data_IF_516499057898
#
_entry.id   IF_516499057898
#
_cell.length_a   1.000
_cell.length_b   1.000
_cell.length_c   1.000
_cell.angle_alpha   90.00
_cell.angle_beta   90.00
_cell.angle_gamma   90.00
#
_symmetry.space_group_name_H-M   'P 1'
#
loop_
_entity.id
_entity.type
_entity.pdbx_description
1 polymer ?
#
# COMPACT_ATOMS: atom_id res chain seq x y z
N UNK A 1 5.28 108.92 39.91
CA UNK A 1 5.13 107.36 40.58
C UNK A 1 4.07 106.74 39.63
N UNK A 2 4.55 106.58 38.31
CA UNK A 2 4.24 104.90 37.34
C UNK A 2 5.23 104.27 36.68
N UNK A 3 5.63 103.27 37.73
CA UNK A 3 6.68 102.40 36.68
C UNK A 3 6.06 101.07 35.95
N UNK A 4 5.66 101.09 34.35
CA UNK A 4 5.60 100.20 33.85
C UNK A 4 6.65 98.92 33.47
N UNK A 5 5.98 97.85 34.02
CA UNK A 5 6.99 96.66 33.84
C UNK A 5 6.61 95.72 32.14
N UNK A 6 7.22 96.01 31.25
CA UNK A 6 7.05 95.15 30.00
C UNK A 6 7.74 93.03 30.48
N UNK A 7 7.22 92.96 30.26
CA UNK A 7 6.88 90.84 30.33
C UNK A 7 7.63 90.20 29.34
N UNK A 8 8.49 89.90 28.94
CA UNK A 8 8.36 89.44 27.65
C UNK A 8 7.60 88.28 27.57
N UNK A 9 7.07 87.87 27.05
CA UNK A 9 6.15 86.68 26.93
C UNK A 9 7.17 85.32 26.09
N UNK A 10 7.60 84.55 26.48
CA UNK A 10 8.79 83.48 25.96
C UNK A 10 7.40 82.73 25.05
N UNK A 11 7.69 82.52 23.65
CA UNK A 11 6.98 81.45 23.17
C UNK A 11 7.46 80.01 23.26
N UNK A 12 6.86 79.23 24.35
CA UNK A 12 7.42 78.28 24.34
C UNK A 12 6.32 76.92 23.64
N UNK A 13 6.59 76.19 23.03
CA UNK A 13 6.37 74.39 22.58
C UNK A 13 4.96 74.02 22.70
N UNK A 14 3.74 74.59 21.72
CA UNK A 14 2.92 73.91 20.83
C UNK A 14 3.26 72.55 19.59
N UNK A 15 4.24 72.40 19.42
CA UNK A 15 4.88 71.50 18.38
C UNK A 15 4.84 70.18 18.76
N UNK A 16 5.44 69.80 19.44
CA UNK A 16 5.79 68.75 20.45
C UNK A 16 5.14 67.74 20.39
N UNK A 17 3.88 67.98 21.27
CA UNK A 17 2.72 67.81 22.20
C UNK A 17 1.30 67.46 20.79
N UNK A 18 1.51 68.27 19.98
CA UNK A 18 0.68 68.09 18.57
C UNK A 18 1.36 67.15 17.80
N UNK A 19 2.61 66.83 17.50
CA UNK A 19 3.28 65.78 17.12
C UNK A 19 3.42 64.58 17.43
N UNK A 20 2.68 64.36 18.63
CA UNK A 20 2.80 62.84 19.83
C UNK A 20 1.36 62.95 19.49
N UNK A 21 0.48 63.62 19.19
CA UNK A 21 -0.98 62.94 19.45
C UNK A 21 -1.12 62.80 17.88
N UNK A 22 -0.73 63.33 16.98
CA UNK A 22 -0.57 63.02 15.65
C UNK A 22 -0.38 61.71 15.28
N UNK A 23 0.97 61.10 15.72
CA UNK A 23 1.26 59.79 15.77
C UNK A 23 0.55 58.61 16.72
N UNK A 24 0.25 59.06 17.59
CA UNK A 24 -0.94 58.50 18.59
C UNK A 24 -2.17 58.05 17.48
N UNK A 25 -2.49 58.94 17.10
CA UNK A 25 -3.60 58.53 16.05
C UNK A 25 -3.33 58.22 15.13
N UNK A 26 -2.04 58.54 14.27
CA UNK A 26 -2.04 57.36 13.53
C UNK A 26 -1.71 55.90 13.28
N UNK A 27 -1.15 55.80 14.65
CA UNK A 27 -0.64 54.32 15.24
C UNK A 27 -2.42 53.30 15.72
N UNK A 28 -3.31 54.70 16.16
CA UNK A 28 -4.67 53.97 16.82
C UNK A 28 -4.98 53.68 14.83
N UNK A 29 -5.20 54.51 13.49
CA UNK A 29 -5.48 54.03 12.89
C UNK A 29 -4.98 52.63 12.20
N UNK A 30 -3.58 52.58 12.06
CA UNK A 30 -3.12 51.42 11.99
C UNK A 30 -3.26 50.10 12.51
N UNK A 31 -3.56 50.20 14.06
CA UNK A 31 -4.16 48.93 14.48
C UNK A 31 -5.38 48.92 14.26
N UNK A 32 -6.80 49.84 14.09
CA UNK A 32 -7.98 49.71 13.71
C UNK A 32 -8.15 48.97 12.16
N UNK A 33 -7.17 49.88 11.21
CA UNK A 33 -6.93 48.86 9.68
C UNK A 33 -6.30 47.16 10.20
N UNK A 34 -5.55 47.31 10.75
CA UNK A 34 -5.25 45.35 11.06
C UNK A 34 -5.99 44.80 11.86
N UNK A 35 -6.67 45.22 12.43
CA UNK A 35 -7.76 44.59 13.08
C UNK A 35 -9.01 44.60 12.13
N UNK A 36 -9.32 44.90 10.65
CA UNK A 36 -10.22 45.49 9.83
C UNK A 36 -9.74 44.15 9.10
N UNK A 37 -8.56 43.91 8.51
CA UNK A 37 -7.63 43.69 7.55
C UNK A 37 -7.02 42.11 7.67
N UNK A 38 -6.82 42.24 9.40
CA UNK A 38 -6.39 40.83 9.34
C UNK A 38 -7.54 39.60 8.95
N UNK A 39 -8.80 40.38 9.59
CA UNK A 39 -9.90 38.72 9.82
C UNK A 39 -10.26 38.63 7.91
N UNK A 40 -10.03 39.67 7.36
CA UNK A 40 -10.54 39.55 5.86
C UNK A 40 -9.60 38.91 5.05
N UNK A 41 -8.37 38.98 5.74
CA UNK A 41 -7.01 37.78 4.82
C UNK A 41 -7.37 36.60 5.47
N UNK A 42 -7.17 36.34 6.88
CA UNK A 42 -7.72 34.73 7.86
C UNK A 42 -8.75 34.21 7.00
N UNK A 43 -10.26 35.45 6.47
CA UNK A 43 -11.57 34.95 5.62
C UNK A 43 -10.79 34.44 4.34
N UNK A 44 -10.59 35.16 3.56
CA UNK A 44 -10.04 34.63 2.11
C UNK A 44 -8.95 33.34 1.95
N UNK A 45 -7.71 33.87 2.81
CA UNK A 45 -7.02 32.44 2.90
C UNK A 45 -7.44 31.14 3.03
N UNK A 46 -8.69 31.18 3.55
CA UNK A 46 -9.20 29.74 4.01
C UNK A 46 -8.40 29.04 5.25
N UNK A 47 -7.38 30.04 5.97
CA UNK A 47 -6.94 29.72 7.35
C UNK A 47 -8.19 29.16 8.25
N UNK A 48 -9.32 28.99 8.07
CA UNK A 48 -9.65 27.94 8.71
C UNK A 48 -8.84 26.88 9.13
N UNK A 49 -8.00 27.21 10.71
CA UNK A 49 -7.33 25.91 11.25
C UNK A 49 -8.93 25.44 11.25
N UNK A 50 -8.80 24.34 10.02
CA UNK A 50 -9.70 23.11 10.32
C UNK A 50 -9.25 22.34 11.99
N UNK A 51 -9.60 22.79 12.82
CA UNK A 51 -9.30 22.01 14.00
C UNK A 51 -10.35 20.76 14.14
N UNK A 52 -9.47 20.05 13.49
CA UNK A 52 -9.71 18.17 13.28
C UNK A 52 -10.63 18.37 15.01
N UNK A 53 -11.67 17.50 15.05
CA UNK A 53 -12.36 17.05 16.15
C UNK A 53 -11.08 16.94 17.08
N UNK A 54 -11.15 17.70 18.24
CA UNK A 54 -10.30 16.92 19.20
C UNK A 54 -10.26 15.81 19.55
N UNK A 55 -9.54 14.66 19.64
CA UNK A 55 -9.74 13.15 19.43
C UNK A 55 -8.83 12.99 20.72
N UNK A 56 -8.80 12.36 21.45
CA UNK A 56 -8.11 11.54 22.86
C UNK A 56 -7.58 9.80 22.58
N UNK A 57 -6.23 9.73 23.48
CA UNK A 57 -5.69 8.22 23.17
C UNK A 57 -6.74 7.13 23.25
N UNK A 58 -7.93 7.12 23.68
CA UNK A 58 -8.80 6.09 23.55
C UNK A 58 -9.33 5.76 22.29
N UNK A 59 -9.44 6.89 21.43
CA UNK A 59 -10.37 6.99 20.27
C UNK A 59 -10.38 6.26 19.47
N UNK A 60 -11.19 5.94 18.81
CA UNK A 60 -11.70 5.55 17.51
C UNK A 60 -10.55 5.85 16.25
N UNK A 61 -9.89 4.93 15.67
CA UNK A 61 -8.92 4.89 14.54
C UNK A 61 -9.68 4.83 13.16
N UNK A 62 -10.19 6.31 11.99
CA UNK A 62 -10.86 5.82 11.25
C UNK A 62 -10.06 5.66 10.06
N UNK A 63 -10.23 4.49 9.04
CA UNK A 63 -9.35 4.37 7.95
C UNK A 63 -10.34 4.05 6.64
N UNK A 64 -10.22 5.50 6.12
CA UNK A 64 -10.88 5.02 4.91
C UNK A 64 -10.15 4.33 3.48
N UNK A 65 -11.22 3.26 3.45
CA UNK A 65 -10.45 2.83 2.23
C UNK A 65 -11.05 3.14 0.91
N UNK A 66 -10.29 3.91 -0.02
CA UNK A 66 -10.79 4.76 -0.81
C UNK A 66 -10.92 4.26 -2.23
N UNK A 67 -12.12 4.32 -2.67
CA UNK A 67 -12.54 3.73 -3.52
C UNK A 67 -13.23 4.81 -4.72
N UNK A 68 -12.64 5.14 -6.21
CA UNK A 68 -13.31 6.39 -6.70
C UNK A 68 -14.57 5.58 -7.21
N UNK A 69 -15.89 6.54 -7.26
CA UNK A 69 -17.18 6.38 -7.99
C UNK A 69 -17.17 5.93 -8.81
N UNK A 70 -16.45 6.37 -10.05
CA UNK A 70 -16.62 5.23 -11.33
C UNK A 70 -15.94 3.94 -11.11
N UNK A 71 -15.31 3.46 -10.56
CA UNK A 71 -14.61 2.17 -9.95
C UNK A 71 -16.11 1.50 -9.37
N UNK A 72 -16.07 2.04 -8.79
CA UNK A 72 -17.60 1.65 -7.84
C UNK A 72 -18.90 1.27 -8.72
N UNK A 73 -19.06 1.87 -9.95
CA UNK A 73 -20.09 1.75 -10.83
C UNK A 73 -19.42 0.65 -11.99
N UNK A 74 -17.99 0.67 -11.95
CA UNK A 74 -17.79 -0.77 -13.18
C UNK A 74 -17.86 -1.92 -12.14
N UNK A 75 -17.59 -1.94 -11.44
CA UNK A 75 -17.07 -3.17 -10.30
C UNK A 75 -18.97 -3.55 -10.34
N UNK A 76 -20.17 -2.43 -9.95
CA UNK A 76 -21.12 -3.09 -9.70
C UNK A 76 -22.07 -3.58 -10.74
N UNK A 77 -21.56 -3.19 -12.63
CA UNK A 77 -22.06 -4.30 -13.34
C UNK A 77 -21.44 -5.27 -13.87
N UNK A 78 -20.27 -5.77 -13.20
CA UNK A 78 -20.23 -7.07 -13.47
C UNK A 78 -19.48 -8.08 -12.10
N UNK A 79 -19.57 -7.88 -11.12
CA UNK A 79 -18.91 -8.51 -10.02
C UNK A 79 -19.74 -7.59 -9.19
N UNK A 80 -20.55 -8.06 -7.87
CA UNK A 80 -21.03 -7.79 -7.03
C UNK A 80 -19.74 -7.54 -5.90
N UNK A 81 -19.58 -5.70 -5.65
CA UNK A 81 -18.21 -5.17 -5.33
C UNK A 81 -18.02 -6.04 -3.77
N UNK A 82 -17.58 -6.95 -3.39
CA UNK A 82 -17.44 -7.38 -2.20
C UNK A 82 -16.55 -6.63 -1.73
N UNK A 83 -16.35 -5.63 -0.40
CA UNK A 83 -15.58 -4.94 0.19
C UNK A 83 -14.18 -6.09 0.93
N UNK A 84 -13.24 -6.14 0.49
CA UNK A 84 -12.11 -7.15 1.53
C UNK A 84 -12.28 -7.46 2.89
N UNK A 85 -12.86 -6.56 3.44
CA UNK A 85 -12.62 -6.20 4.77
C UNK A 85 -14.41 -5.70 5.12
N UNK A 86 -14.85 -6.15 6.25
CA UNK A 86 -15.94 -5.74 6.79
C UNK A 86 -16.08 -4.55 7.26
N UNK A 87 -16.84 -3.28 6.80
CA UNK A 87 -16.79 -2.52 7.56
C UNK A 87 -17.32 -2.27 8.87
N UNK A 88 -15.90 -1.24 9.52
CA UNK A 88 -16.23 -0.98 11.12
C UNK A 88 -15.51 -1.59 11.90
N UNK A 89 -15.50 -2.24 12.93
CA UNK A 89 -14.23 -2.65 13.73
C UNK A 89 -14.50 -4.04 13.74
N UNK A 90 -15.35 -4.94 13.37
CA UNK A 90 -15.07 -6.52 13.20
C UNK A 90 -14.12 -7.25 13.35
N UNK A 91 -13.65 -6.88 12.07
CA UNK A 91 -12.37 -7.24 11.28
C UNK A 91 -10.95 -7.48 12.32
N UNK A 92 -10.64 -6.54 13.04
CA UNK A 92 -9.77 -6.13 14.14
C UNK A 92 -9.72 -7.29 15.25
N UNK A 93 -11.33 -7.15 15.59
CA UNK A 93 -11.84 -8.18 16.68
C UNK A 93 -12.03 -9.69 16.41
N UNK A 94 -12.33 -9.49 15.15
CA UNK A 94 -12.02 -11.12 14.60
C UNK A 94 -11.00 -11.92 14.52
N UNK A 95 -9.68 -11.26 13.83
CA UNK A 95 -8.67 -11.18 13.88
C UNK A 95 -7.64 -11.28 15.09
N UNK A 96 -8.33 -11.19 16.35
CA UNK A 96 -7.68 -11.08 17.69
C UNK A 96 -6.51 -10.00 17.57
N UNK A 97 -6.53 -9.04 17.10
CA UNK A 97 -5.40 -8.01 16.81
C UNK A 97 -5.27 -7.04 18.55
N UNK A 98 -4.21 -6.47 18.64
CA UNK A 98 -3.49 -6.23 19.65
C UNK A 98 -4.06 -5.19 19.76
N UNK A 99 -4.47 -4.23 18.78
CA UNK A 99 -5.00 -2.60 18.80
C UNK A 99 -6.31 -3.31 17.98
N UNK A 100 -7.70 -2.69 18.47
CA UNK A 100 -9.02 -2.80 18.58
C UNK A 100 -9.61 -1.95 18.39
N UNK A 101 -9.41 -0.83 18.47
CA UNK A 101 -9.48 0.75 18.20
C UNK A 101 -9.54 1.26 16.74
N UNK A 102 -9.42 0.51 15.94
CA UNK A 102 -9.83 0.84 14.28
C UNK A 102 -10.96 1.04 13.57
N UNK A 103 -11.49 1.49 12.99
CA UNK A 103 -12.77 1.58 12.22
C UNK A 103 -12.29 1.43 10.40
N UNK A 104 -12.85 0.70 9.74
CA UNK A 104 -12.29 0.71 8.68
C UNK A 104 -13.72 1.06 8.04
N UNK A 105 -14.15 1.78 6.84
CA UNK A 105 -14.54 2.76 6.01
C UNK A 105 -14.46 2.65 4.81
N UNK A 106 -15.98 2.29 3.99
CA UNK A 106 -15.86 2.68 2.49
C UNK A 106 -16.51 4.09 1.62
N UNK A 107 -16.77 4.76 3.01
CA UNK A 107 -17.75 5.89 2.08
C UNK A 107 -16.94 6.83 3.43
N UNK A 108 -16.33 7.58 2.43
CA UNK A 108 -15.84 8.82 2.22
C UNK A 108 -16.79 9.98 2.98
N UNK A 109 -18.18 9.89 3.01
CA UNK A 109 -19.30 10.54 3.86
C UNK A 109 -19.55 10.73 5.50
N UNK A 110 -18.76 9.44 5.58
CA UNK A 110 -19.17 8.98 7.24
C UNK A 110 -18.38 10.28 8.38
N UNK A 111 -17.54 10.97 8.20
CA UNK A 111 -17.24 11.80 9.00
C UNK A 111 -17.40 13.05 8.30
N UNK A 112 -18.58 13.76 8.42
CA UNK A 112 -19.22 14.80 7.84
C UNK A 112 -19.52 15.09 6.96
N UNK A 113 -18.73 14.77 5.39
CA UNK A 113 -18.88 14.66 4.18
C UNK A 113 -17.08 15.26 3.99
N UNK A 114 -15.81 14.92 4.83
CA UNK A 114 -14.65 15.96 4.66
C UNK A 114 -13.71 14.41 5.38
N UNK A 115 -13.37 13.90 4.24
CA UNK A 115 -12.46 13.01 3.96
C UNK A 115 -10.93 13.28 4.97
N UNK A 116 -10.67 14.62 4.92
CA UNK A 116 -9.73 14.85 6.25
C UNK A 116 -10.02 14.65 7.55
N UNK A 117 -10.94 14.42 8.38
CA UNK A 117 -11.15 13.64 9.48
C UNK A 117 -11.11 12.20 9.34
N UNK A 118 -10.39 11.41 8.87
CA UNK A 118 -10.08 10.27 9.01
C UNK A 118 -8.57 10.14 9.08
N UNK A 119 -8.34 9.00 9.99
CA UNK A 119 -6.65 9.21 10.04
C UNK A 119 -6.00 8.56 9.26
N UNK A 120 -6.51 7.52 8.53
CA UNK A 120 -5.86 6.93 7.72
C UNK A 120 -6.60 6.85 5.95
N UNK A 121 -6.26 7.09 5.20
CA UNK A 121 -6.40 7.08 3.82
C UNK A 121 -5.70 5.74 3.02
N UNK A 122 -6.29 4.72 2.55
CA UNK A 122 -5.80 3.58 1.74
C UNK A 122 -5.98 3.70 0.43
N UNK A 123 -4.99 4.01 -0.49
CA UNK A 123 -5.38 4.22 -1.95
C UNK A 123 -4.77 2.69 -2.34
N UNK A 124 -6.05 1.81 -3.14
CA UNK A 124 -5.12 0.55 -4.03
C UNK A 124 -4.49 1.24 -5.14
N UNK A 125 -3.50 0.29 -5.54
CA UNK A 125 -3.17 0.44 -7.03
C UNK A 125 -4.04 -0.04 -7.85
N UNK A 126 -4.95 -0.59 -8.28
CA UNK A 126 -6.21 -0.55 -8.73
C UNK A 126 -7.20 1.24 -9.09
N UNK A 127 -7.47 1.19 -8.20
CA UNK A 127 -8.76 2.24 -8.21
C UNK A 127 -7.33 3.49 -8.25
N UNK A 128 -6.23 3.73 -8.53
CA UNK A 128 -5.41 5.09 -8.47
C UNK A 128 -4.87 4.92 -9.79
N UNK A 129 -4.69 3.55 -10.21
CA UNK A 129 -3.92 3.71 -11.66
C UNK A 129 -4.94 4.10 -12.83
N UNK A 130 -5.97 4.38 -12.88
CA UNK A 130 -7.30 4.39 -13.85
C UNK A 130 -7.43 5.71 -14.06
N UNK A 131 -6.49 6.66 -13.22
CA UNK A 131 -6.83 7.77 -12.93
C UNK A 131 -6.50 8.83 -13.34
N UNK A 132 -7.92 10.18 -14.03
CA UNK A 132 -7.07 11.12 -14.71
C UNK A 132 -7.08 12.96 -13.61
N UNK A 133 -5.90 13.38 -13.73
CA UNK A 133 -5.83 14.38 -12.67
C UNK A 133 -6.70 15.00 -12.29
N UNK A 134 -7.81 15.47 -13.39
CA UNK A 134 -8.42 16.54 -12.71
C UNK A 134 -9.51 15.89 -11.63
N UNK A 135 -9.91 14.82 -11.11
CA UNK A 135 -10.43 14.32 -10.04
C UNK A 135 -10.23 14.21 -8.54
N UNK A 136 -8.75 14.72 -8.55
CA UNK A 136 -7.85 14.87 -7.44
C UNK A 136 -8.25 16.46 -6.71
N UNK A 137 -9.11 16.23 -5.63
CA UNK A 137 -9.45 16.83 -4.95
C UNK A 137 -9.91 16.99 -3.64
N UNK A 138 -8.11 15.77 -2.84
CA UNK A 138 -8.01 15.42 -1.49
C UNK A 138 -7.63 16.50 -0.84
N UNK A 139 -8.50 17.31 0.72
CA UNK A 139 -7.39 17.97 1.43
C UNK A 139 -6.85 17.17 2.12
N UNK A 140 -5.56 17.34 2.88
CA UNK A 140 -5.09 16.33 3.72
C UNK A 140 -4.81 17.18 4.58
N UNK A 141 -5.31 16.65 5.75
CA UNK A 141 -5.10 16.58 7.25
C UNK A 141 -3.03 16.41 7.60
N UNK A 142 -2.76 17.45 8.51
CA UNK A 142 -1.35 17.50 9.11
C UNK A 142 -1.23 15.93 9.02
N UNK A 143 -2.53 15.56 10.48
CA UNK A 143 -2.15 14.76 11.04
C UNK A 143 -2.59 12.90 10.52
N UNK A 144 -3.27 12.94 9.13
CA UNK A 144 -3.59 11.90 8.37
C UNK A 144 -2.58 11.51 8.10
N UNK A 145 -2.42 10.18 7.35
CA UNK A 145 -1.99 9.04 6.60
C UNK A 145 -2.35 8.57 5.40
N UNK A 146 -1.40 8.78 4.37
CA UNK A 146 -2.31 8.00 2.71
C UNK A 146 -1.10 7.48 2.76
N UNK A 147 -2.10 5.95 2.87
CA UNK A 147 -1.51 4.27 2.56
C UNK A 147 -1.45 4.38 1.30
N UNK A 148 -0.34 3.98 0.39
CA UNK A 148 -0.11 3.01 -0.86
C UNK A 148 -0.69 2.04 -0.63
N UNK A 149 -1.26 1.45 -1.06
CA UNK A 149 -1.54 -0.46 -1.26
C UNK A 149 -1.69 -0.61 -2.76
N UNK A 150 -1.20 -2.07 -2.56
CA UNK A 150 -0.59 -3.01 -3.67
C UNK A 150 -0.11 -3.93 -3.69
N UNK A 151 -0.89 -5.25 -3.80
CA UNK A 151 -0.37 -6.80 -4.19
C UNK A 151 -0.21 -7.09 -5.37
N UNK A 152 0.14 -6.04 -6.65
CA UNK A 152 0.25 -6.15 -7.50
C UNK A 152 2.21 -5.67 -7.73
N UNK A 153 3.14 -6.11 -8.38
CA UNK A 153 4.25 -5.97 -8.78
C UNK A 153 4.30 -4.90 -9.40
N UNK A 154 5.47 -3.64 -9.13
CA UNK A 154 5.10 -2.47 -10.05
C UNK A 154 5.22 -2.21 -11.71
N UNK A 155 6.00 -3.56 -11.91
CA UNK A 155 6.51 -3.42 -13.33
C UNK A 155 4.52 -4.32 -14.15
N UNK A 156 4.54 -4.86 -13.59
CA UNK A 156 2.62 -5.18 -14.29
C UNK A 156 1.49 -3.74 -13.76
N UNK A 157 1.97 -3.38 -12.89
CA UNK A 157 0.68 -2.45 -12.52
C UNK A 157 1.57 -0.82 -11.89
N UNK A 158 2.37 -0.26 -12.98
CA UNK A 158 3.21 0.87 -12.73
C UNK A 158 2.14 2.08 -12.03
N UNK A 159 2.26 2.98 -11.69
CA UNK A 159 2.35 4.44 -11.15
C UNK A 159 2.75 5.40 -11.57
N UNK A 160 2.43 5.63 -13.00
CA UNK A 160 3.72 6.47 -13.64
C UNK A 160 3.11 8.37 -13.10
N UNK A 161 1.86 8.57 -12.57
CA UNK A 161 1.51 10.20 -12.78
C UNK A 161 2.10 10.81 -11.71
N UNK A 162 2.75 12.00 -12.15
CA UNK A 162 3.88 12.82 -11.31
C UNK A 162 3.19 12.81 -10.06
N UNK A 163 1.48 13.02 -10.44
CA UNK A 163 0.21 13.52 -9.20
C UNK A 163 0.41 12.58 -7.80
N UNK A 164 1.52 11.43 -7.65
CA UNK A 164 1.85 10.58 -6.74
C UNK A 164 3.29 10.70 -6.12
N UNK A 165 3.72 11.68 -6.97
CA UNK A 165 5.41 11.90 -6.52
C UNK A 165 4.70 12.32 -5.00
N UNK A 166 6.00 11.79 -3.82
CA UNK A 166 5.80 12.42 -2.37
C UNK A 166 4.67 12.42 -2.15
N UNK A 167 3.50 11.80 -2.47
CA UNK A 167 1.55 11.41 -2.02
C UNK A 167 1.42 10.77 -0.98
N UNK A 168 2.04 9.62 -0.88
CA UNK A 168 2.02 8.23 0.41
C UNK A 168 3.40 8.86 1.63
N UNK A 169 2.42 8.67 2.84
CA UNK A 169 3.37 8.73 3.73
C UNK A 169 3.79 6.91 4.17
N UNK A 170 3.27 6.27 3.82
CA UNK A 170 3.17 4.82 3.89
C UNK A 170 2.70 3.93 2.88
N UNK A 171 3.55 2.70 2.93
CA UNK A 171 3.71 1.74 1.83
C UNK A 171 2.94 -0.05 2.40
N UNK A 172 1.71 -0.13 1.76
CA UNK A 172 1.24 -1.42 2.52
C UNK A 172 0.88 -2.54 0.96
N UNK A 173 1.93 -3.03 1.05
CA UNK A 173 2.71 -3.87 -0.26
C UNK A 173 3.22 -5.64 -0.32
N UNK A 174 3.69 -6.71 -0.73
CA UNK A 174 4.07 -7.44 -0.72
C UNK A 174 5.84 -7.93 0.21
N UNK A 175 6.30 -5.79 -0.54
CA UNK A 175 7.44 -5.79 -0.34
C UNK A 175 7.75 -5.79 1.23
N UNK A 176 8.84 -6.70 1.97
CA UNK A 176 9.20 -7.16 3.26
C UNK A 176 9.30 -5.86 4.04
N UNK A 177 9.91 -4.47 2.88
CA UNK A 177 10.68 -3.33 3.47
C UNK A 177 9.08 -2.37 3.96
N UNK A 178 8.01 -2.44 3.18
CA UNK A 178 6.86 -2.22 3.54
C UNK A 178 6.61 -1.54 5.07
N UNK A 179 5.68 -0.12 5.26
CA UNK A 179 5.53 -0.20 6.40
C UNK A 179 4.82 -0.60 6.97
N UNK A 180 3.46 -1.57 6.26
CA UNK A 180 2.37 -2.61 6.38
C UNK A 180 3.01 -3.51 5.56
N UNK A 181 3.95 -4.65 5.57
CA UNK A 181 4.44 -5.76 4.96
C UNK A 181 3.34 -6.81 4.35
N UNK A 182 2.92 -7.14 3.36
CA UNK A 182 1.66 -8.05 3.33
C UNK A 182 2.27 -9.03 2.69
N UNK A 183 3.20 -10.04 2.66
CA UNK A 183 3.84 -10.95 1.69
C UNK A 183 2.38 -11.81 1.23
N UNK A 184 2.62 -12.72 0.12
CA UNK A 184 1.82 -13.43 -0.29
C UNK A 184 2.21 -14.54 0.34
N UNK A 185 2.88 -15.62 1.36
CA UNK A 185 3.33 -16.60 1.84
C UNK A 185 3.46 -15.77 3.19
N UNK A 186 2.97 -16.82 4.30
CA UNK A 186 4.10 -17.03 5.75
C UNK A 186 3.81 -18.17 5.84
N UNK A 187 5.08 -17.70 6.87
CA UNK A 187 6.34 -19.05 6.94
C UNK A 187 6.29 -19.39 8.10
N UNK A 188 5.69 -20.94 8.93
CA UNK A 188 5.66 -20.92 10.52
C UNK A 188 6.58 -22.12 10.72
N UNK A 189 7.14 -22.10 11.80
CA UNK A 189 8.17 -22.89 12.17
C UNK A 189 7.30 -24.65 12.86
N UNK A 190 7.77 -25.37 13.07
CA UNK A 190 7.18 -26.67 13.87
C UNK A 190 6.05 -26.26 15.12
N UNK A 191 6.28 -25.40 15.57
CA UNK A 191 5.78 -24.64 16.90
C UNK A 191 4.65 -23.91 16.65
N UNK A 192 4.34 -23.54 14.84
CA UNK A 192 3.03 -22.84 14.51
C UNK A 192 2.98 -21.27 14.77
N UNK A 193 4.29 -20.63 15.03
CA UNK A 193 5.03 -19.57 14.98
C UNK A 193 5.24 -19.21 13.35
N UNK A 194 4.93 -17.51 13.46
CA UNK A 194 5.24 -17.19 12.10
C UNK A 194 7.03 -16.92 12.45
N UNK A 195 7.52 -17.05 11.29
CA UNK A 195 9.39 -16.78 11.48
C UNK A 195 9.20 -16.14 10.07
N UNK A 196 8.76 -15.96 9.15
CA UNK A 196 8.86 -15.08 8.25
C UNK A 196 7.52 -15.24 7.37
N UNK A 197 7.75 -13.99 6.00
CA UNK A 197 9.29 -13.46 5.69
C UNK A 197 9.40 -12.52 6.03
N UNK A 198 10.93 -12.33 6.31
CA UNK A 198 11.49 -10.98 6.59
C UNK A 198 12.47 -11.21 5.78
N UNK A 199 13.04 -9.28 6.25
CA UNK A 199 13.72 -8.83 5.09
C UNK A 199 15.60 -9.35 5.69
N UNK A 200 15.69 -9.94 7.06
CA UNK A 200 16.55 -10.44 7.68
C UNK A 200 16.14 -12.10 8.26
N UNK A 201 16.00 -12.70 7.20
CA UNK A 201 16.07 -14.30 7.91
C UNK A 201 17.20 -14.88 8.23
N UNK A 202 16.64 -15.92 9.27
CA UNK A 202 17.71 -16.68 10.12
C UNK A 202 16.87 -18.20 9.55
N UNK A 203 17.35 -19.12 8.96
CA UNK A 203 17.06 -20.43 8.70
C UNK A 203 17.52 -20.99 9.53
N UNK A 204 16.43 -22.14 9.78
CA UNK A 204 17.47 -23.95 10.77
C UNK A 204 17.76 -24.05 10.17
N UNK A 205 19.62 -24.55 10.49
CA UNK A 205 20.67 -24.91 10.35
C UNK A 205 20.35 -26.51 9.62
N UNK A 206 19.95 -27.48 10.27
CA UNK A 206 19.55 -28.43 10.46
C UNK A 206 18.45 -28.71 10.41
N UNK A 207 17.37 -29.13 9.57
CA UNK A 207 15.92 -30.06 9.83
C UNK A 207 16.27 -31.17 9.87
N UNK A 208 15.15 -31.68 10.62
CA UNK A 208 15.02 -33.48 10.95
C UNK A 208 14.20 -34.11 9.72
N UNK A 209 14.83 -34.72 9.38
CA UNK A 209 14.39 -35.21 8.02
C UNK A 209 12.84 -36.23 8.71
N UNK A 210 11.59 -35.47 8.31
CA UNK A 210 10.04 -36.71 8.46
C UNK A 210 10.30 -37.83 7.34
N UNK A 211 9.49 -39.05 7.81
CA UNK A 211 9.68 -39.92 7.34
C UNK A 211 8.19 -39.45 6.28
N UNK A 212 7.39 -38.70 6.07
CA UNK A 212 6.38 -38.30 5.27
C UNK A 212 6.59 -38.22 4.07
N UNK A 213 7.78 -37.01 3.66
CA UNK A 213 8.05 -36.53 2.48
C UNK A 213 9.03 -37.98 1.42
N UNK A 214 9.39 -39.23 2.19
CA UNK A 214 10.09 -40.23 1.68
C UNK A 214 9.42 -41.30 0.79
N UNK A 215 8.46 -41.16 1.69
CA UNK A 215 6.56 -42.39 0.91
C UNK A 215 6.61 -41.36 -0.88
N UNK A 216 6.33 -40.29 -0.63
CA UNK A 216 5.93 -39.73 -1.56
C UNK A 216 6.88 -39.57 -2.89
N UNK A 217 7.92 -39.71 -2.53
CA UNK A 217 9.26 -39.32 -3.50
C UNK A 217 9.22 -41.23 -4.34
N UNK A 218 9.22 -41.77 -3.67
CA UNK A 218 9.13 -42.97 -4.46
C UNK A 218 8.80 -43.68 -5.54
N UNK A 219 7.59 -42.92 -5.84
CA UNK A 219 6.89 -43.56 -7.27
C UNK A 219 7.46 -42.09 -8.49
N UNK A 220 8.09 -40.86 -7.77
CA UNK A 220 8.01 -40.45 -8.64
C UNK A 220 9.03 -40.92 -10.28
N UNK A 221 8.90 -40.87 -11.01
CA UNK A 221 9.77 -40.87 -12.62
C UNK A 221 10.40 -39.80 -13.42
N UNK A 222 9.61 -38.93 -13.02
CA UNK A 222 9.77 -37.72 -13.93
C UNK A 222 9.97 -36.76 -13.51
N UNK A 223 11.13 -35.90 -14.17
CA UNK A 223 12.22 -34.63 -13.62
C UNK A 223 11.29 -33.38 -13.87
N UNK A 224 10.96 -32.68 -14.41
CA UNK A 224 9.79 -31.45 -14.41
C UNK A 224 8.97 -31.12 -15.20
N UNK A 225 7.85 -30.69 -13.88
CA UNK A 225 6.46 -30.56 -14.66
C UNK A 225 6.78 -28.32 -14.26
N UNK A 226 5.99 -28.25 -15.46
CA UNK A 226 5.79 -26.87 -15.57
C UNK A 226 3.98 -26.65 -16.02
N UNK A 227 3.52 -25.85 -14.77
CA UNK A 227 2.05 -25.72 -15.37
C UNK A 227 1.75 -24.26 -15.10
N UNK A 228 1.63 -23.86 -16.42
CA UNK A 228 1.08 -22.94 -17.00
C UNK A 228 -0.32 -22.55 -17.15
N UNK A 229 -0.89 -21.56 -16.63
CA UNK A 229 -2.54 -20.96 -16.88
C UNK A 229 -2.97 -19.57 -16.89
N UNK A 230 -1.80 -18.85 -17.10
CA UNK A 230 -1.72 -17.53 -17.71
C UNK A 230 -1.01 -17.74 -18.93
N UNK A 231 -1.49 -17.03 -20.21
CA UNK A 231 -0.76 -17.25 -21.50
C UNK A 231 -0.28 -16.17 -21.57
N UNK A 232 -0.60 -14.89 -21.40
CA UNK A 232 0.24 -13.56 -21.46
C UNK A 232 0.68 -13.33 -20.36
N UNK A 233 1.51 -13.57 -19.97
CA UNK A 233 2.66 -12.97 -19.19
C UNK A 233 3.51 -11.77 -19.75
N UNK A 234 3.86 -10.81 -19.12
CA UNK A 234 4.61 -9.63 -19.05
C UNK A 234 5.87 -10.30 -19.77
N UNK A 235 6.40 -11.67 -18.97
CA UNK A 235 7.76 -11.75 -19.23
C UNK A 235 7.40 -12.91 -20.32
N UNK A 236 8.27 -13.24 -21.29
CA UNK A 236 8.27 -14.20 -22.14
C UNK A 236 9.22 -15.55 -21.66
N UNK A 237 8.43 -16.96 -21.11
CA UNK A 237 9.46 -17.73 -20.19
C UNK A 237 9.43 -18.56 -21.34
N UNK A 238 9.19 -18.44 -22.66
CA UNK A 238 9.23 -19.79 -23.48
C UNK A 238 10.46 -19.89 -23.70
N UNK A 239 11.41 -19.02 -24.52
CA UNK A 239 12.44 -19.15 -24.97
C UNK A 239 14.08 -19.99 -23.17
N UNK A 240 13.29 -19.38 -22.27
CA UNK A 240 13.45 -19.93 -20.96
C UNK A 240 13.55 -21.40 -20.77
N UNK A 241 12.24 -21.98 -21.08
CA UNK A 241 11.76 -23.23 -20.73
C UNK A 241 12.48 -24.54 -22.15
N UNK A 242 12.28 -23.55 -23.75
CA UNK A 242 12.48 -24.18 -24.24
C UNK A 242 14.34 -24.40 -24.14
N UNK A 243 15.67 -23.76 -23.96
CA UNK A 243 16.25 -24.03 -23.72
C UNK A 243 17.08 -24.52 -22.32
N UNK A 244 16.30 -24.54 -21.22
CA UNK A 244 16.00 -25.62 -20.32
C UNK A 244 16.19 -27.29 -20.55
N UNK A 245 14.92 -27.17 -21.45
CA UNK A 245 14.13 -28.38 -22.06
C UNK A 245 15.38 -28.76 -22.79
N UNK A 246 16.29 -27.90 -23.83
CA UNK A 246 17.61 -28.62 -24.36
C UNK A 246 18.66 -29.04 -23.36
N UNK A 247 19.25 -28.47 -22.67
CA UNK A 247 20.18 -29.10 -21.66
C UNK A 247 19.32 -30.51 -20.87
N UNK A 248 18.42 -30.51 -20.24
CA UNK A 248 17.71 -31.41 -19.50
C UNK A 248 18.21 -32.80 -20.82
N UNK A 249 17.55 -32.25 -21.86
CA UNK A 249 17.93 -33.88 -22.80
C UNK A 249 19.29 -34.59 -22.57
N UNK A 250 20.24 -33.97 -22.21
CA UNK A 250 21.54 -34.52 -22.36
C UNK A 250 21.73 -35.30 -21.19
N UNK A 251 20.91 -34.94 -20.07
CA UNK A 251 20.63 -36.14 -18.79
C UNK A 251 19.54 -36.68 -19.12
N UNK A 252 19.42 -37.50 -20.65
CA UNK A 252 17.55 -37.91 -20.57
C UNK A 252 16.50 -37.46 -19.66
N UNK A 253 16.35 -36.13 -19.32
CA UNK A 253 15.11 -35.69 -18.85
C UNK A 253 14.41 -34.71 -19.58
N UNK A 254 13.25 -34.39 -19.42
CA UNK A 254 12.13 -33.57 -19.89
C UNK A 254 11.68 -32.37 -19.02
N UNK A 255 11.11 -31.52 -19.57
CA UNK A 255 9.89 -30.76 -19.29
C UNK A 255 8.77 -30.84 -20.01
N UNK A 256 7.66 -31.46 -19.20
CA UNK A 256 6.37 -31.37 -19.30
C UNK A 256 5.48 -30.45 -18.69
N UNK A 257 5.33 -29.54 -19.82
CA UNK A 257 4.05 -28.70 -19.77
C UNK A 257 2.36 -28.82 -19.35
N UNK A 258 1.98 -28.30 -18.55
CA UNK A 258 0.64 -28.23 -18.42
C UNK A 258 -0.17 -27.04 -18.26
N UNK A 259 -1.59 -26.94 -18.36
CA UNK A 259 -2.12 -25.87 -18.15
C UNK A 259 -2.91 -25.51 -19.38
N UNK A 260 -3.41 -24.46 -19.00
CA UNK A 260 -4.27 -23.59 -20.59
C UNK A 260 -3.49 -23.34 -20.82
N UNK A 261 -2.14 -23.30 -21.15
CA UNK A 261 -1.09 -22.63 -21.96
C UNK A 261 0.04 -23.74 -22.33
N UNK A 262 0.45 -25.22 -21.33
CA UNK A 262 1.21 -26.21 -21.95
C UNK A 262 0.65 -26.58 -22.70
N UNK A 263 1.82 -27.56 -23.87
CA UNK A 263 1.71 -28.40 -24.51
C UNK A 263 0.94 -29.43 -24.22
N UNK A 264 0.13 -29.59 -23.34
CA UNK A 264 -0.76 -31.32 -22.34
C UNK A 264 -1.95 -30.05 -21.62
N UNK A 265 -3.02 -30.36 -21.84
CA UNK A 265 -3.94 -29.77 -20.93
C UNK A 265 -4.08 -30.86 -19.17
N UNK A 266 -4.38 -30.21 -18.82
CA UNK A 266 -5.54 -30.71 -17.42
C UNK A 266 -6.06 -31.77 -17.62
N UNK A 267 -6.28 -32.81 -16.93
CA UNK A 267 -7.30 -33.49 -17.29
C UNK A 267 -8.66 -32.92 -16.77
N UNK A 268 -9.64 -32.95 -17.68
CA UNK A 268 -10.93 -32.75 -17.26
C UNK A 268 -10.62 -30.90 -17.51
N UNK A 269 -9.92 -30.67 -17.60
CA UNK A 269 -9.72 -29.18 -17.41
C UNK A 269 -9.69 -28.41 -16.14
N UNK A 270 -9.29 -29.39 -15.15
CA UNK A 270 -9.24 -29.21 -13.77
C UNK A 270 -7.80 -28.79 -13.20
N UNK A 271 -7.52 -27.62 -12.99
CA UNK A 271 -5.80 -27.29 -12.50
C UNK A 271 -5.62 -28.17 -11.60
N UNK A 272 -6.76 -28.68 -10.76
CA UNK A 272 -6.55 -29.32 -9.64
C UNK A 272 -5.73 -31.03 -9.90
N UNK A 273 -6.20 -31.35 -11.17
CA UNK A 273 -5.77 -32.48 -11.90
C UNK A 273 -4.20 -32.83 -12.07
N UNK A 274 -4.23 -31.31 -12.83
CA UNK A 274 -2.57 -31.17 -13.24
C UNK A 274 -1.73 -30.95 -11.62
N UNK A 275 -2.38 -30.45 -11.09
CA UNK A 275 -1.39 -30.91 -9.27
C UNK A 275 -1.15 -31.88 -8.99
N UNK A 276 -2.67 -32.48 -8.97
CA UNK A 276 -2.19 -34.23 -8.55
C UNK A 276 -0.86 -34.86 -9.55
N UNK A 277 -1.06 -34.44 -10.79
CA UNK A 277 -0.04 -35.21 -11.50
C UNK A 277 0.94 -34.39 -11.16
N UNK A 278 1.49 -33.26 -10.37
CA UNK A 278 2.81 -32.82 -10.00
C UNK A 278 2.99 -33.74 -9.23
N UNK A 279 2.31 -34.11 -7.70
CA UNK A 279 2.32 -34.69 -6.38
C UNK A 279 2.96 -36.04 -7.09
N UNK A 280 2.00 -36.71 -7.60
CA UNK A 280 2.29 -37.92 -7.94
C UNK A 280 4.07 -38.61 -8.75
N UNK A 281 3.75 -38.16 -9.76
CA UNK A 281 4.88 -37.92 -10.72
C UNK A 281 6.18 -37.44 -10.80
N UNK A 282 6.30 -36.31 -10.35
CA UNK A 282 7.13 -35.03 -10.85
C UNK A 282 8.09 -34.81 -9.38
N UNK A 283 9.50 -34.94 -9.63
CA UNK A 283 10.60 -34.30 -8.78
C UNK A 283 10.75 -33.28 -8.32
N UNK A 284 10.47 -32.56 -9.50
CA UNK A 284 10.81 -31.03 -9.81
C UNK A 284 9.63 -29.91 -10.11
N UNK A 285 9.42 -29.20 -9.84
CA UNK A 285 8.26 -27.96 -10.40
C UNK A 285 8.82 -26.96 -11.17
N UNK A 286 8.74 -26.66 -12.47
CA UNK A 286 9.16 -24.88 -12.75
C UNK A 286 8.38 -24.00 -12.44
N UNK A 287 8.70 -23.27 -11.54
CA UNK A 287 7.63 -21.81 -11.34
C UNK A 287 7.92 -20.86 -11.75
N UNK A 288 7.47 -20.21 -12.46
CA UNK A 288 7.27 -19.33 -13.53
C UNK A 288 6.37 -18.32 -12.79
N UNK A 289 6.87 -16.79 -11.99
CA UNK A 289 6.64 -15.86 -11.09
C UNK A 289 5.98 -15.19 -12.18
N UNK A 290 4.61 -14.02 -11.89
CA UNK A 290 4.25 -13.67 -13.01
C UNK A 290 5.19 -12.01 -13.39
N UNK A 291 6.27 -11.88 -12.04
CA UNK A 291 6.82 -10.68 -12.22
C UNK A 291 8.43 -10.92 -11.73
N UNK A 292 9.18 -10.51 -12.17
CA UNK A 292 10.57 -11.07 -11.24
C UNK A 292 11.07 -10.16 -10.94
N UNK A 293 10.20 -9.32 -9.72
CA UNK A 293 11.19 -8.10 -9.10
C UNK A 293 11.34 -8.88 -7.73
N UNK A 294 12.01 -7.67 -6.74
CA UNK A 294 12.35 -7.90 -5.53
C UNK A 294 11.17 -8.51 -4.67
N UNK A 295 11.25 -9.64 -3.68
CA UNK A 295 10.47 -10.20 -2.66
C UNK A 295 9.05 -10.52 -3.32
N UNK A 296 9.05 -10.56 -4.60
CA UNK A 296 7.80 -11.13 -5.29
C UNK A 296 7.72 -12.38 -5.11
N UNK A 297 7.52 -13.26 -4.52
CA UNK A 297 7.06 -14.48 -4.11
C UNK A 297 5.73 -14.76 -3.61
N UNK A 298 4.76 -15.66 -4.73
CA UNK A 298 3.78 -15.99 -4.88
C UNK A 298 3.30 -17.46 -3.83
N UNK A 299 2.10 -17.61 -3.75
CA UNK A 299 1.33 -18.72 -3.63
C UNK A 299 1.85 -19.69 -4.59
N UNK A 300 2.56 -19.58 -5.32
CA UNK A 300 2.90 -20.84 -6.59
C UNK A 300 3.86 -21.53 -6.24
N UNK A 301 4.82 -20.28 -4.98
CA UNK A 301 6.34 -21.61 -4.74
C UNK A 301 6.01 -22.57 -3.31
N UNK A 302 4.66 -21.55 -2.81
CA UNK A 302 4.00 -22.49 -1.44
C UNK A 302 3.57 -23.94 -2.39
N UNK A 303 2.74 -23.67 -3.12
CA UNK A 303 1.71 -25.02 -3.87
C UNK A 303 2.60 -25.84 -3.97
N UNK A 304 3.50 -25.63 -5.39
CA UNK A 304 4.53 -26.49 -5.61
C UNK A 304 5.12 -27.61 -4.21
N UNK A 305 5.86 -26.75 -3.21
CA UNK A 305 6.27 -27.19 -1.88
C UNK A 305 4.93 -27.97 -1.79
N UNK A 306 3.58 -27.78 -1.29
CA UNK A 306 2.77 -28.20 -0.83
C UNK A 306 2.64 -29.78 -1.82
N UNK A 307 2.86 -30.12 -2.91
CA UNK A 307 3.04 -31.04 -3.91
C UNK A 307 4.23 -31.95 -3.61
N UNK A 308 4.49 -31.94 -2.91
CA UNK A 308 6.45 -32.55 -2.68
C UNK A 308 7.17 -32.71 -4.07
N UNK A 309 7.39 -31.26 -4.79
CA UNK A 309 8.00 -30.92 -5.81
C UNK A 309 9.35 -30.10 -5.20
N UNK A 310 10.21 -30.43 -5.64
CA UNK A 310 10.93 -28.77 -5.10
C UNK A 310 11.42 -28.26 -6.50
N UNK A 311 10.81 -27.24 -5.72
CA UNK A 311 10.50 -25.86 -6.48
C UNK A 311 11.84 -25.18 -7.55
N UNK A 312 11.58 -25.19 -9.06
CA UNK A 312 12.97 -24.54 -9.82
C UNK A 312 12.17 -23.22 -9.88
N UNK A 313 12.65 -21.89 -9.59
CA UNK A 313 11.96 -20.85 -9.12
C UNK A 313 12.68 -19.90 -10.76
N UNK A 314 11.71 -19.35 -11.06
CA UNK A 314 12.50 -18.13 -12.22
C UNK A 314 12.09 -16.74 -11.70
N UNK A 315 12.43 -15.78 -10.78
CA UNK A 315 12.68 -14.81 -10.26
C UNK A 315 13.53 -14.13 -9.83
N UNK A 316 13.25 -12.76 -9.09
CA UNK A 316 14.51 -11.97 -8.88
C UNK A 316 14.92 -12.07 -6.95
N UNK A 317 13.30 -12.41 -6.62
CA UNK A 317 13.67 -12.64 -5.34
C UNK A 317 14.94 -13.03 -4.62
N UNK A 318 14.75 -12.82 -3.51
CA UNK A 318 16.20 -13.16 -2.57
C UNK A 318 15.90 -14.52 -2.07
N UNK A 319 16.08 -15.77 -2.08
CA UNK A 319 15.16 -17.31 -1.58
C UNK A 319 16.40 -17.45 -0.41
N UNK A 320 17.46 -17.00 -0.75
CA UNK A 320 18.08 -16.62 1.10
C UNK A 320 17.29 -15.92 2.36
N UNK A 321 16.68 -15.36 2.13
CA UNK A 321 15.57 -14.74 3.25
C UNK A 321 14.73 -15.38 3.43
#
# INVERSE_FOLDING_TARGET
>A
MYTYYIKDMIFVSGSKANLIKLCLLILLLLFSLMMIIVPFIIKERGLQLRQRHVRFAPDMKYILFWNHPKVKKFKSFHVKAVNEFESGQSTFIKQKCPYINCFISYNESLLNGDQSNFDAVVFDVHDISKFRINDFNFTRSPYQKFVFRSHDAADNQPICNPVFDNFFDWTWTYKLNSDVPHPFINIYNAKEKLVGPKVNMTWVKKMNHSVVPKNKFKHKDRAVICIINKCRLKHKYQDFIHELGQELKAYNYTIDTYGTCGKNKCPSGKLSECYKIAERDYYFQLVLEESTVEDYVTETVAKALSLYTVPIVLGEANFRR
#
